data_IF_824357255001
#
_entry.id   IF_824357255001
#
_cell.length_a   1.000
_cell.length_b   1.000
_cell.length_c   1.000
_cell.angle_alpha   90.00
_cell.angle_beta   90.00
_cell.angle_gamma   90.00
#
_symmetry.space_group_name_H-M   'P 1'
#
loop_
_entity.id
_entity.type
_entity.pdbx_description
1 polymer ?
#
# COMPACT_ATOMS: atom_id res chain seq x y z
N UNK A 1 -0.85 31.43 -13.99
CA UNK A 1 -2.08 30.16 -13.71
C UNK A 1 -1.54 28.54 -12.93
N UNK A 2 -2.50 28.88 -12.38
CA UNK A 2 -2.20 27.60 -10.93
C UNK A 2 -2.44 26.56 -11.79
N UNK A 3 -1.50 25.50 -11.78
CA UNK A 3 -2.12 24.64 -12.24
C UNK A 3 -3.20 23.82 -11.22
N UNK A 4 -4.32 23.55 -11.20
CA UNK A 4 -5.02 22.91 -10.27
C UNK A 4 -4.75 20.89 -10.60
N UNK A 5 -3.73 20.72 -9.54
CA UNK A 5 -3.30 19.68 -9.47
C UNK A 5 -4.40 18.62 -9.82
N UNK A 6 -4.20 17.54 -10.62
CA UNK A 6 -4.76 16.21 -11.10
C UNK A 6 -5.03 15.40 -9.98
N UNK A 7 -6.04 14.77 -10.09
CA UNK A 7 -6.79 14.06 -8.64
C UNK A 7 -6.15 13.01 -8.09
N UNK A 8 -4.98 12.85 -9.43
CA UNK A 8 -3.80 11.85 -9.55
C UNK A 8 -2.90 12.51 -8.31
N UNK A 9 -2.22 13.76 -8.20
CA UNK A 9 -1.26 14.39 -7.66
C UNK A 9 -1.85 14.45 -6.33
N UNK A 10 -2.98 15.09 -6.52
CA UNK A 10 -3.34 14.95 -5.05
C UNK A 10 -3.32 13.62 -4.03
N UNK A 11 -4.15 12.78 -4.69
CA UNK A 11 -3.90 11.23 -4.38
C UNK A 11 -2.38 11.01 -3.87
N UNK A 12 -1.28 11.41 -4.52
CA UNK A 12 -0.33 10.99 -4.58
C UNK A 12 0.62 11.38 -3.35
N UNK A 13 0.30 12.95 -2.90
CA UNK A 13 0.40 13.42 -1.76
C UNK A 13 -0.29 12.71 -0.18
N UNK A 14 -1.06 12.90 -0.34
CA UNK A 14 -2.15 11.87 0.68
C UNK A 14 -0.94 10.54 0.86
N UNK A 15 -0.74 9.57 -0.41
CA UNK A 15 -0.22 8.86 -0.07
C UNK A 15 1.30 8.97 0.60
N UNK A 16 2.27 9.83 0.05
CA UNK A 16 3.25 9.89 0.22
C UNK A 16 2.95 10.47 2.01
N UNK A 17 2.19 11.17 2.48
CA UNK A 17 2.31 11.52 3.57
C UNK A 17 1.82 10.33 4.57
N UNK A 18 0.73 9.48 4.12
CA UNK A 18 0.95 7.70 4.87
C UNK A 18 1.65 6.92 4.70
N UNK A 19 2.71 7.19 3.59
CA UNK A 19 4.11 6.24 3.56
C UNK A 19 4.91 6.90 5.05
N UNK A 20 5.22 8.01 5.16
CA UNK A 20 5.85 8.74 6.26
C UNK A 20 5.37 8.24 7.64
N UNK A 21 4.66 8.00 8.27
CA UNK A 21 3.84 7.54 9.33
C UNK A 21 4.66 6.48 9.83
N UNK A 22 4.95 5.79 10.63
CA UNK A 22 5.67 4.40 11.33
C UNK A 22 4.27 3.16 11.05
N UNK A 23 5.26 2.67 10.84
CA UNK A 23 3.84 0.80 10.37
C UNK A 23 3.86 0.09 11.28
N UNK A 24 2.59 0.05 12.11
CA UNK A 24 2.60 -0.60 13.33
C UNK A 24 1.14 -1.78 12.74
N UNK A 25 1.81 -3.04 13.04
CA UNK A 25 1.04 -4.20 12.92
C UNK A 25 -0.19 -4.01 12.96
N UNK A 26 -0.69 -3.44 14.22
CA UNK A 26 -2.43 -3.27 14.71
C UNK A 26 -2.81 -2.50 14.29
N UNK A 27 -1.99 -0.99 14.37
CA UNK A 27 -3.05 0.33 13.91
C UNK A 27 -2.40 0.66 13.70
N UNK A 28 -1.17 0.79 12.48
CA UNK A 28 -0.98 1.36 11.18
C UNK A 28 -0.40 0.67 10.15
N UNK A 29 -0.78 -0.69 10.03
CA UNK A 29 -0.79 -1.61 8.84
C UNK A 29 -1.44 -1.09 7.62
N UNK A 30 -0.81 -2.03 6.62
CA UNK A 30 -1.09 -1.46 5.26
C UNK A 30 -2.80 -1.54 4.96
N UNK A 31 -3.86 -2.29 5.65
CA UNK A 31 -4.73 -2.22 5.66
C UNK A 31 -5.51 -1.15 6.08
N UNK A 32 -5.35 -0.59 7.34
CA UNK A 32 -5.40 0.60 8.14
C UNK A 32 -5.13 2.31 7.20
N UNK A 33 -3.93 2.31 6.65
CA UNK A 33 -3.30 3.02 5.82
C UNK A 33 -3.96 3.28 4.30
N UNK A 34 -4.44 2.04 3.71
CA UNK A 34 -5.21 2.40 2.79
C UNK A 34 -6.63 2.39 3.14
N UNK A 35 -7.48 2.61 3.93
CA UNK A 35 -8.42 2.45 4.47
C UNK A 35 -8.45 4.40 4.63
N UNK A 36 -7.65 4.29 5.11
CA UNK A 36 -7.36 6.19 5.75
C UNK A 36 -7.07 7.09 4.54
N UNK A 37 -6.20 6.63 3.65
CA UNK A 37 -5.82 6.86 2.05
C UNK A 37 -7.42 7.24 1.43
N UNK A 38 -8.14 6.18 1.24
CA UNK A 38 -9.47 6.44 0.76
C UNK A 38 -10.16 6.89 1.38
N UNK A 39 -10.37 7.34 2.77
CA UNK A 39 -11.30 8.42 3.36
C UNK A 39 -10.69 9.90 3.52
N UNK A 40 -9.58 9.54 3.25
CA UNK A 40 -8.69 11.56 2.49
C UNK A 40 -9.36 11.85 1.25
N UNK A 41 -8.76 10.87 0.15
CA UNK A 41 -9.24 11.18 -0.87
C UNK A 41 -11.01 11.61 -1.15
N UNK A 42 -11.57 10.80 -0.58
CA UNK A 42 -13.14 10.82 -0.52
C UNK A 42 -13.47 12.52 -0.28
N UNK A 43 -12.84 12.66 0.90
CA UNK A 43 -13.30 14.07 0.76
C UNK A 43 -13.44 15.07 0.07
N UNK A 44 -12.07 14.83 -0.67
CA UNK A 44 -11.28 15.74 -1.96
C UNK A 44 -12.31 15.38 -2.64
N UNK A 45 -13.47 14.66 -2.90
CA UNK A 45 -14.08 14.19 -4.23
C UNK A 45 -13.72 14.02 -5.05
N UNK A 46 -12.57 12.68 -4.78
CA UNK A 46 -11.05 12.04 -5.68
C UNK A 46 -11.91 10.17 -5.23
N UNK A 47 -12.54 9.34 -6.33
CA UNK A 47 -13.08 8.19 -6.61
C UNK A 47 -11.62 7.15 -6.47
N UNK A 48 -11.62 7.05 -4.85
CA UNK A 48 -10.88 6.41 -4.43
C UNK A 48 -11.19 4.68 -3.90
N UNK A 49 -10.61 3.67 -4.34
CA UNK A 49 -10.98 2.35 -3.93
C UNK A 49 -9.99 1.63 -2.78
N UNK A 50 -10.19 0.69 -2.07
CA UNK A 50 -9.92 -0.32 -1.29
C UNK A 50 -9.57 -1.41 -2.18
N UNK A 51 -8.06 -1.90 -2.50
CA UNK A 51 -7.56 -2.91 -2.83
C UNK A 51 -7.20 -4.06 -2.23
N UNK A 52 -7.58 -4.96 -1.53
CA UNK A 52 -7.09 -5.93 -0.72
C UNK A 52 -6.41 -7.34 -1.18
N UNK A 53 -5.33 -7.53 -0.90
CA UNK A 53 -4.62 -8.70 -1.69
C UNK A 53 -4.32 -9.54 -0.66
N UNK A 54 -4.25 -10.89 -0.73
CA UNK A 54 -3.82 -11.98 -0.89
C UNK A 54 -2.62 -12.68 -1.48
N UNK A 55 -1.31 -12.32 -1.17
CA UNK A 55 -0.01 -13.00 -2.30
C UNK A 55 0.99 -13.44 -1.40
N UNK A 56 2.09 -14.14 -2.35
CA UNK A 56 2.92 -14.92 -1.86
C UNK A 56 3.87 -14.48 -2.47
N UNK A 57 5.16 -14.19 -1.32
CA UNK A 57 6.44 -13.58 -1.52
C UNK A 57 7.33 -14.28 -1.15
N UNK A 58 8.55 -14.45 -1.41
CA UNK A 58 9.64 -14.83 -1.13
C UNK A 58 10.30 -13.88 0.17
N UNK A 59 10.01 -14.48 1.17
CA UNK A 59 10.45 -14.19 2.40
C UNK A 59 12.05 -14.22 2.62
N UNK A 60 12.81 -13.84 2.93
CA UNK A 60 14.56 -14.58 3.55
C UNK A 60 14.48 -14.21 5.26
N UNK A 61 14.60 -15.67 5.71
CA UNK A 61 14.99 -15.45 6.93
C UNK A 61 16.11 -15.63 7.52
N UNK A 62 16.43 -14.51 8.32
CA UNK A 62 17.91 -14.78 8.27
C UNK A 62 18.43 -15.51 8.97
N UNK A 63 17.87 -15.99 10.18
CA UNK A 63 18.33 -16.80 11.00
C UNK A 63 18.78 -18.41 10.65
N UNK A 64 18.13 -18.86 9.10
CA UNK A 64 17.83 -20.21 8.19
C UNK A 64 18.66 -19.96 7.40
N UNK A 65 19.11 -18.64 6.63
CA UNK A 65 19.61 -18.53 5.34
C UNK A 65 18.60 -19.31 4.48
N UNK A 66 17.63 -19.20 4.27
CA UNK A 66 16.50 -19.93 3.48
C UNK A 66 16.02 -19.00 2.84
N UNK A 67 15.33 -19.01 1.74
CA UNK A 67 14.19 -18.12 1.33
C UNK A 67 12.81 -19.32 1.34
N UNK A 68 11.75 -18.68 1.71
CA UNK A 68 10.74 -19.13 2.00
C UNK A 68 9.64 -18.55 1.42
N UNK A 69 8.35 -19.05 0.60
CA UNK A 69 7.13 -18.69 0.51
C UNK A 69 6.09 -18.21 1.50
N UNK A 70 5.99 -17.01 1.98
CA UNK A 70 5.40 -17.00 2.90
C UNK A 70 4.25 -15.86 1.94
N UNK A 71 3.01 -16.56 2.87
CA UNK A 71 1.82 -15.87 2.59
C UNK A 71 1.20 -14.34 3.21
N UNK A 72 1.19 -13.44 2.65
CA UNK A 72 1.29 -11.92 2.79
C UNK A 72 -0.09 -11.11 2.48
N UNK A 73 -0.95 -10.59 3.61
CA UNK A 73 -1.62 -10.22 3.26
C UNK A 73 -1.18 -8.41 2.91
N UNK A 74 -2.13 -7.77 1.69
CA UNK A 74 -1.41 -6.44 1.35
C UNK A 74 -3.02 -5.30 0.80
N UNK A 75 -2.92 -4.28 1.62
CA UNK A 75 -3.88 -3.54 1.03
C UNK A 75 -3.16 -2.52 0.39
N UNK A 76 -3.73 -2.32 -0.97
CA UNK A 76 -3.70 -0.86 -1.67
C UNK A 76 -4.47 0.40 -1.74
N UNK A 77 -4.24 1.16 -1.86
CA UNK A 77 -5.06 2.45 -2.30
C UNK A 77 -5.27 2.29 -3.93
N UNK A 78 -6.83 2.35 -4.77
CA UNK A 78 -6.49 2.53 -6.53
C UNK A 78 -7.09 3.75 -6.74
N UNK A 79 -6.77 4.65 -7.69
CA UNK A 79 -7.14 5.91 -7.74
C UNK A 79 -6.70 5.51 -9.19
N UNK A 80 -8.47 6.27 -10.20
CA UNK A 80 -8.06 5.81 -11.89
C UNK A 80 -7.54 4.84 -12.47
N UNK A 81 -7.77 3.57 -11.73
CA UNK A 81 -7.01 2.00 -11.86
C UNK A 81 -5.44 2.14 -11.68
N UNK A 82 -5.06 2.96 -10.79
CA UNK A 82 -3.90 2.93 -10.58
C UNK A 82 -3.86 2.64 -8.98
N UNK A 83 -2.64 1.46 -8.46
CA UNK A 83 -2.72 1.29 -7.13
C UNK A 83 -1.61 1.80 -6.75
N UNK A 84 -1.68 2.83 -5.87
CA UNK A 84 -1.31 3.83 -4.64
C UNK A 84 -0.42 2.87 -3.27
N UNK A 85 0.90 2.91 -3.61
CA UNK A 85 1.32 2.32 -2.10
C UNK A 85 1.56 3.07 -1.12
N UNK A 86 0.82 3.21 -0.21
CA UNK A 86 0.22 3.91 0.86
C UNK A 86 0.94 3.42 2.48
N UNK A 87 1.39 2.41 2.38
CA UNK A 87 2.00 1.25 3.82
C UNK A 87 3.29 2.00 4.41
N UNK A 88 4.32 1.96 3.34
CA UNK A 88 5.20 1.82 3.15
C UNK A 88 6.32 2.87 2.57
N UNK A 89 7.41 3.74 2.47
CA UNK A 89 7.93 4.30 1.83
C UNK A 89 8.59 3.27 0.38
N UNK A 90 8.46 4.12 -0.83
CA UNK A 90 8.68 3.30 -2.12
C UNK A 90 10.02 3.04 -2.01
N UNK A 91 9.94 1.32 -2.57
CA UNK A 91 11.93 0.86 -2.42
C UNK A 91 11.71 0.26 -1.22
N UNK A 92 10.92 0.70 -0.03
CA UNK A 92 11.70 0.19 1.74
C UNK A 92 11.22 -1.56 1.49
N UNK A 93 12.09 -2.00 1.68
CA UNK A 93 12.36 -3.25 2.55
C UNK A 93 11.22 -3.48 3.50
N UNK A 94 10.41 -4.78 3.90
CA UNK A 94 9.94 -5.04 5.23
C UNK A 94 10.41 -5.95 5.94
N UNK A 95 10.38 -6.56 7.06
CA UNK A 95 10.85 -7.00 8.36
C UNK A 95 11.88 -8.31 8.05
N UNK A 96 11.19 -9.12 6.46
CA UNK A 96 11.58 -9.85 5.96
C UNK A 96 12.14 -9.36 4.82
N UNK A 97 12.32 -8.64 3.98
CA UNK A 97 13.19 -7.90 2.68
C UNK A 97 12.09 -7.81 1.30
N UNK A 98 10.93 -8.24 2.17
CA UNK A 98 9.54 -8.32 1.34
C UNK A 98 8.77 -7.07 0.86
N UNK A 99 9.07 -6.46 -0.54
CA UNK A 99 8.51 -5.15 -1.16
C UNK A 99 7.50 -5.17 -1.25
N UNK A 100 6.43 -4.50 -1.28
CA UNK A 100 5.29 -4.72 -1.47
C UNK A 100 4.63 -4.62 -3.26
N UNK A 101 5.12 -3.61 -3.48
CA UNK A 101 5.31 -4.08 -5.08
C UNK A 101 5.33 -4.96 -5.84
N UNK A 102 6.20 -6.40 -5.10
CA UNK A 102 6.67 -7.08 -5.77
C UNK A 102 5.51 -8.36 -5.65
N UNK A 103 4.43 -7.89 -4.73
CA UNK A 103 3.13 -8.98 -4.13
C UNK A 103 2.04 -9.39 -5.47
N UNK A 104 2.69 -10.59 -5.60
CA UNK A 104 1.49 -10.89 -6.78
C UNK A 104 0.09 -11.17 -6.34
N UNK A 105 -1.19 -10.70 -6.57
CA UNK A 105 -1.72 -11.01 -5.82
C UNK A 105 -2.22 -12.27 -6.69
N UNK A 106 -2.61 -13.10 -5.31
CA UNK A 106 -3.40 -14.39 -5.53
C UNK A 106 -5.54 -14.37 -6.04
N UNK A 107 -5.65 -13.23 -4.95
CA UNK A 107 -7.17 -13.09 -4.99
C UNK A 107 -6.91 -11.41 -4.35
N UNK A 108 -7.70 -10.54 -4.97
CA UNK A 108 -7.85 -9.31 -5.11
C UNK A 108 -9.44 -9.10 -4.58
N UNK A 109 -9.88 -8.51 -3.84
CA UNK A 109 -11.06 -7.73 -3.33
C UNK A 109 -11.17 -6.61 -3.67
N UNK A 110 -12.35 -5.86 -4.64
CA UNK A 110 -12.08 -4.25 -4.54
C UNK A 110 -13.10 -3.60 -3.99
N UNK A 111 -13.03 -2.78 -3.74
CA UNK A 111 -14.29 -1.95 -2.11
C UNK A 111 -14.26 -0.66 -2.29
#
# INVERSE_FOLDING_TARGET
MEDALSERDKAEQIAEHLRQEPYRLLINDCLTKSIRFRRECRKLGIDARLVFCAGLVPARIPILGRRITVLVLHAWGEVAGERMEVSRPLGAEGILGIRPVEIRPVLALRR
#
